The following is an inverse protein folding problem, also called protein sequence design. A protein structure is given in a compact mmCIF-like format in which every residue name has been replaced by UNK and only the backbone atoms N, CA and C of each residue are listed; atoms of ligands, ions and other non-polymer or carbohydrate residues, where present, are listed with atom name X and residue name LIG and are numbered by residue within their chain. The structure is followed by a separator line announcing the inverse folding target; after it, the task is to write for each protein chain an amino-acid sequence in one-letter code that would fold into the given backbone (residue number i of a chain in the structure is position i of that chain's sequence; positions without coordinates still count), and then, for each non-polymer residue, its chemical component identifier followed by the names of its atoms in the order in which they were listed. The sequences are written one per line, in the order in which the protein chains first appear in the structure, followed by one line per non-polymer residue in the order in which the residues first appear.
data_IF_559117181213
#
_entry.id   IF_559117181213
#
_cell.length_a   1.000
_cell.length_b   1.000
_cell.length_c   1.000
_cell.angle_alpha   90.00
_cell.angle_beta   90.00
_cell.angle_gamma   90.00
#
_symmetry.space_group_name_H-M   'P 1'
#
loop_
_entity.id
_entity.type
_entity.pdbx_description
1 polymer ?
#
# COMPACT_ATOMS: atom_id res chain seq x y z
N UNK A 1 16.91 -14.81 -53.78
CA UNK A 1 16.95 -14.85 -54.98
C UNK A 1 17.28 -16.51 -54.80
N UNK A 2 16.49 -17.62 -55.50
CA UNK A 2 16.55 -19.11 -56.17
C UNK A 2 17.12 -18.81 -57.04
N UNK A 3 18.06 -19.93 -56.59
CA UNK A 3 18.81 -20.95 -58.58
C UNK A 3 18.36 -22.02 -58.56
N UNK A 4 18.04 -22.41 -60.03
CA UNK A 4 18.02 -23.92 -59.89
C UNK A 4 19.26 -24.28 -61.10
N UNK A 5 19.50 -25.32 -60.55
CA UNK A 5 20.78 -25.91 -61.54
C UNK A 5 20.29 -26.51 -62.52
N UNK A 6 19.16 -27.13 -62.84
CA UNK A 6 18.13 -28.05 -63.23
C UNK A 6 18.07 -29.30 -62.86
N UNK A 7 18.54 -29.45 -61.53
CA UNK A 7 17.83 -30.66 -60.68
C UNK A 7 17.85 -30.49 -59.14
N UNK A 8 17.72 -29.37 -58.63
CA UNK A 8 17.80 -28.65 -57.26
C UNK A 8 17.61 -27.43 -57.84
N UNK A 9 16.80 -27.02 -56.35
CA UNK A 9 16.44 -25.26 -55.80
C UNK A 9 17.20 -24.89 -54.82
N UNK A 10 18.17 -23.75 -54.86
CA UNK A 10 19.08 -23.13 -54.00
C UNK A 10 18.80 -22.19 -53.61
N UNK A 11 18.35 -21.76 -52.56
CA UNK A 11 17.84 -20.56 -52.10
C UNK A 11 19.50 -19.60 -52.14
N UNK A 12 19.79 -18.62 -52.94
CA UNK A 12 20.99 -17.70 -52.92
C UNK A 12 21.17 -17.23 -52.03
N UNK A 13 19.89 -17.12 -51.21
CA UNK A 13 20.04 -15.22 -50.51
C UNK A 13 19.72 -15.36 -48.72
N UNK A 14 19.04 -16.76 -48.42
CA UNK A 14 19.05 -16.79 -47.02
C UNK A 14 19.95 -18.36 -47.16
N UNK A 15 21.13 -18.04 -46.21
CA UNK A 15 21.46 -19.06 -45.58
C UNK A 15 20.61 -20.09 -45.03
N UNK A 16 21.02 -21.69 -44.94
CA UNK A 16 19.74 -22.73 -44.62
C UNK A 16 19.13 -22.02 -43.47
N UNK A 17 17.94 -22.34 -43.37
CA UNK A 17 17.03 -22.16 -42.50
C UNK A 17 17.71 -23.08 -40.71
N UNK A 18 18.01 -21.85 -40.35
CA UNK A 18 18.97 -22.44 -39.27
C UNK A 18 17.94 -23.31 -37.93
N UNK A 19 18.06 -24.57 -37.91
CA UNK A 19 16.95 -25.17 -37.06
C UNK A 19 17.40 -23.95 -35.75
N UNK A 20 15.87 -24.36 -34.96
CA UNK A 20 16.21 -23.40 -33.67
C UNK A 20 16.74 -23.78 -32.96
N UNK A 21 17.78 -22.87 -32.14
CA UNK A 21 18.86 -23.86 -31.48
C UNK A 21 17.86 -24.21 -29.64
N UNK A 22 18.28 -24.99 -28.85
CA UNK A 22 17.79 -25.58 -27.73
C UNK A 22 16.70 -26.58 -28.36
N UNK A 23 15.44 -26.71 -27.09
CA UNK A 23 14.14 -27.37 -27.27
C UNK A 23 13.12 -27.25 -27.06
N UNK A 24 12.42 -27.37 -26.95
CA UNK A 24 11.20 -27.04 -26.91
C UNK A 24 10.46 -26.11 -26.40
N UNK A 25 9.53 -25.19 -26.65
CA UNK A 25 9.14 -23.80 -25.50
C UNK A 25 10.27 -22.73 -25.32
N UNK A 26 11.97 -23.21 -25.48
CA UNK A 26 12.97 -21.91 -24.96
C UNK A 26 12.82 -21.38 -25.54
N UNK A 27 12.86 -19.84 -25.16
CA UNK A 27 12.92 -18.52 -26.05
C UNK A 27 14.39 -18.02 -26.84
N UNK A 28 14.39 -18.25 -28.07
CA UNK A 28 15.69 -18.35 -28.93
C UNK A 28 16.27 -16.40 -28.80
N UNK A 29 17.78 -17.09 -28.83
CA UNK A 29 18.10 -15.65 -28.38
C UNK A 29 19.75 -15.49 -28.93
N UNK A 30 20.66 -14.50 -29.56
CA UNK A 30 21.60 -14.60 -30.24
C UNK A 30 22.95 -15.10 -29.53
N UNK A 31 23.64 -16.48 -29.67
CA UNK A 31 24.63 -17.34 -28.89
C UNK A 31 25.69 -17.02 -29.91
N UNK A 32 26.34 -15.67 -29.47
CA UNK A 32 27.51 -15.83 -30.36
C UNK A 32 27.64 -15.91 -31.77
N UNK A 33 26.25 -15.86 -32.56
CA UNK A 33 26.02 -15.33 -34.40
C UNK A 33 25.38 -16.77 -34.34
N UNK A 34 25.00 -17.55 -33.31
CA UNK A 34 23.91 -18.70 -33.91
C UNK A 34 22.74 -18.46 -32.86
N UNK A 35 21.54 -19.42 -33.02
CA UNK A 35 20.36 -19.32 -32.63
C UNK A 35 20.79 -20.47 -31.46
N UNK A 36 20.57 -19.39 -30.13
CA UNK A 36 20.66 -20.39 -29.03
C UNK A 36 19.27 -20.34 -27.55
N UNK A 37 19.24 -21.31 -27.30
CA UNK A 37 17.66 -21.41 -25.92
C UNK A 37 18.49 -21.62 -24.22
N UNK A 38 17.94 -21.01 -23.57
CA UNK A 38 18.33 -21.85 -22.32
C UNK A 38 16.92 -22.18 -21.31
N UNK A 39 17.27 -23.57 -21.09
CA UNK A 39 16.17 -23.84 -20.06
C UNK A 39 15.28 -22.97 -19.01
N UNK A 40 16.01 -22.15 -18.27
CA UNK A 40 15.58 -21.29 -17.57
C UNK A 40 14.96 -19.98 -18.42
N UNK A 41 14.70 -19.88 -19.56
CA UNK A 41 13.92 -18.71 -20.07
C UNK A 41 13.32 -19.45 -21.13
N UNK A 42 11.98 -19.73 -20.79
CA UNK A 42 10.54 -20.49 -21.91
C UNK A 42 9.83 -19.69 -21.96
N UNK A 43 9.03 -20.07 -23.18
CA UNK A 43 7.84 -19.57 -23.05
C UNK A 43 6.65 -20.79 -23.17
N UNK A 44 5.51 -20.52 -21.95
CA UNK A 44 4.34 -21.97 -22.55
C UNK A 44 3.04 -21.59 -22.98
N UNK A 45 2.51 -21.81 -23.61
CA UNK A 45 1.11 -21.15 -24.30
C UNK A 45 0.26 -20.66 -23.03
N UNK A 46 0.03 -21.81 -22.03
CA UNK A 46 -0.80 -21.98 -21.12
C UNK A 46 -0.63 -20.85 -19.71
N UNK A 47 0.44 -20.46 -19.64
CA UNK A 47 1.71 -19.79 -17.97
C UNK A 47 2.34 -18.62 -18.87
N UNK A 48 2.97 -18.38 -20.29
CA UNK A 48 3.50 -17.16 -20.32
C UNK A 48 4.70 -17.62 -20.37
N UNK A 49 6.03 -16.54 -20.34
CA UNK A 49 7.14 -16.37 -19.97
C UNK A 49 7.37 -17.11 -18.46
N UNK A 50 8.28 -17.81 -18.61
CA UNK A 50 8.74 -18.49 -17.56
C UNK A 50 10.16 -18.29 -17.20
N UNK A 51 11.08 -17.89 -16.36
CA UNK A 51 12.53 -17.37 -15.84
C UNK A 51 12.57 -18.15 -14.56
N UNK A 52 13.36 -19.25 -14.95
CA UNK A 52 13.68 -20.76 -14.18
C UNK A 52 14.55 -19.82 -12.91
N UNK A 53 15.05 -21.49 -12.38
CA UNK A 53 15.10 -21.20 -10.39
C UNK A 53 16.08 -20.17 -10.66
N UNK A 54 16.76 -19.56 -9.39
CA UNK A 54 17.49 -18.51 -9.34
C UNK A 54 17.88 -17.54 -10.21
N UNK A 55 17.04 -17.05 -11.36
CA UNK A 55 17.25 -16.61 -12.35
C UNK A 55 16.44 -14.89 -12.13
N UNK A 56 16.97 -14.16 -12.33
CA UNK A 56 16.15 -12.85 -11.89
C UNK A 56 15.14 -12.23 -13.66
N UNK A 57 14.62 -11.14 -13.38
CA UNK A 57 14.09 -10.51 -14.73
C UNK A 57 14.76 -9.06 -13.96
N UNK A 58 16.20 -8.46 -14.85
CA UNK A 58 16.73 -7.42 -14.60
C UNK A 58 16.14 -6.38 -15.41
N UNK A 59 15.93 -4.59 -14.35
CA UNK A 59 15.95 -3.87 -15.86
C UNK A 59 16.88 -2.79 -15.43
N UNK A 60 17.66 -2.45 -16.64
CA UNK A 60 19.15 -1.73 -16.16
C UNK A 60 18.91 -0.43 -16.28
N UNK A 61 19.37 0.18 -15.78
CA UNK A 61 19.31 1.97 -16.19
C UNK A 61 20.12 2.20 -17.66
N UNK A 62 19.71 3.66 -17.25
CA UNK A 62 20.48 4.37 -18.84
C UNK A 62 21.73 4.07 -18.90
N UNK A 63 22.49 4.24 -17.59
CA UNK A 63 23.83 4.15 -17.39
C UNK A 63 24.19 2.68 -17.63
N UNK A 64 23.18 1.89 -17.74
CA UNK A 64 23.92 0.25 -18.14
C UNK A 64 24.60 -0.21 -17.38
N UNK A 65 24.54 0.66 -15.84
CA UNK A 65 25.95 -0.40 -15.00
C UNK A 65 25.17 -0.73 -13.94
N UNK A 66 23.71 -0.31 -13.10
CA UNK A 66 23.14 -0.94 -12.07
C UNK A 66 21.53 -1.48 -12.64
N UNK A 67 20.65 -1.62 -12.13
CA UNK A 67 19.84 -2.54 -12.43
C UNK A 67 18.70 -2.93 -11.13
N UNK A 68 17.26 -2.98 -11.11
CA UNK A 68 16.40 -3.46 -10.35
C UNK A 68 16.11 -5.13 -11.14
N UNK A 69 16.74 -6.28 -9.84
CA UNK A 69 16.03 -7.25 -10.34
C UNK A 69 15.02 -7.74 -9.31
N UNK A 70 14.03 -8.98 -10.57
CA UNK A 70 12.65 -9.10 -9.74
C UNK A 70 13.03 -10.90 -9.57
N UNK A 71 12.86 -11.40 -9.12
CA UNK A 71 12.98 -12.70 -8.55
C UNK A 71 11.95 -13.46 -7.61
N UNK A 72 11.73 -14.62 -7.36
CA UNK A 72 10.81 -15.76 -6.29
C UNK A 72 11.86 -15.84 -5.48
N UNK A 73 11.02 -15.62 -3.94
CA UNK A 73 11.73 -15.98 -3.44
C UNK A 73 12.59 -18.07 -3.59
N UNK A 74 13.30 -17.97 -2.15
CA UNK A 74 14.11 -19.81 -2.36
C UNK A 74 13.22 -20.82 -2.19
N UNK A 75 12.22 -20.64 -1.72
CA UNK A 75 11.18 -21.75 -1.00
C UNK A 75 9.74 -20.46 -1.47
N UNK A 76 8.62 -20.68 -2.17
CA UNK A 76 7.25 -20.37 -2.20
C UNK A 76 6.38 -21.43 -2.99
N UNK A 77 5.18 -21.03 -2.48
CA UNK A 77 3.81 -21.44 -2.73
C UNK A 77 3.59 -21.07 -4.14
N UNK A 78 2.68 -21.02 -4.92
CA UNK A 78 3.04 -20.76 -6.40
C UNK A 78 1.57 -19.69 -6.04
N UNK A 79 1.30 -18.11 -6.72
CA UNK A 79 0.94 -17.02 -6.13
C UNK A 79 0.45 -16.31 -6.97
N UNK A 80 0.11 -15.41 -7.83
CA UNK A 80 -0.15 -14.55 -8.88
C UNK A 80 -0.74 -12.96 -8.13
N UNK A 81 0.65 -11.74 -8.27
CA UNK A 81 0.28 -10.65 -8.01
C UNK A 81 -0.55 -10.09 -9.18
N UNK A 82 -1.73 -9.26 -8.72
CA UNK A 82 -2.17 -8.80 -9.40
C UNK A 82 -1.87 -7.15 -9.04
N UNK A 83 -1.37 -6.42 -10.27
CA UNK A 83 -0.95 -4.85 -10.41
C UNK A 83 -2.17 -3.74 -10.31
N UNK A 84 -1.68 -2.53 -9.85
CA UNK A 84 -3.05 -1.65 -9.90
C UNK A 84 -3.31 -1.65 -11.41
N UNK A 85 -4.37 -0.78 -11.41
CA UNK A 85 -4.85 -0.54 -12.66
C UNK A 85 -4.31 1.08 -13.23
N UNK A 86 -3.85 1.58 -11.91
CA UNK A 86 -3.47 3.14 -11.81
C UNK A 86 -1.97 3.41 -11.16
N UNK A 87 -1.19 4.61 -11.42
CA UNK A 87 0.25 4.37 -11.14
C UNK A 87 0.03 5.05 -9.11
N UNK A 88 -1.58 5.19 -8.92
CA UNK A 88 -1.51 5.96 -7.52
C UNK A 88 -1.07 7.47 -7.79
N UNK A 89 -1.29 8.09 -6.34
CA UNK A 89 -0.87 9.50 -6.16
C UNK A 89 0.20 9.47 -5.28
N UNK A 90 1.19 10.78 -5.20
CA UNK A 90 2.32 10.90 -4.53
C UNK A 90 1.61 10.63 -3.07
N UNK A 91 2.94 10.12 -2.20
CA UNK A 91 2.43 9.84 -0.50
C UNK A 91 1.69 8.26 -0.55
N UNK A 92 1.35 7.39 -1.58
CA UNK A 92 0.61 6.38 -1.17
C UNK A 92 1.69 5.23 -0.95
N UNK A 93 1.05 4.27 -0.29
CA UNK A 93 1.93 3.49 -0.19
C UNK A 93 0.99 2.05 -1.10
N UNK A 94 2.18 0.99 -1.41
CA UNK A 94 1.75 0.08 -2.01
C UNK A 94 1.26 -1.34 -1.39
N UNK A 95 0.18 -1.76 -1.11
CA UNK A 95 -0.46 -2.90 0.05
C UNK A 95 -1.22 -3.86 -0.82
N UNK A 96 -1.70 -5.09 -0.19
CA UNK A 96 -2.17 -6.66 -0.73
C UNK A 96 -3.21 -6.38 0.09
N UNK A 97 -4.29 -7.04 -0.42
CA UNK A 97 -5.90 -7.61 0.15
C UNK A 97 -4.95 -9.15 0.99
N UNK A 98 -4.28 -9.55 1.18
CA UNK A 98 -3.94 -10.77 1.16
C UNK A 98 -4.33 -11.87 0.44
N UNK A 99 -4.35 -11.98 -0.89
CA UNK A 99 -5.13 -12.56 -1.84
C UNK A 99 -4.32 -12.17 -3.10
N UNK A 100 -3.64 -11.56 -2.85
CA UNK A 100 -2.97 -11.66 -4.15
C UNK A 100 -2.76 -10.03 -5.06
N UNK A 101 -4.12 -8.92 -4.73
CA UNK A 101 -4.30 -8.00 -6.02
C UNK A 101 -3.29 -6.81 -4.93
N UNK A 102 -2.56 -5.79 -5.34
CA UNK A 102 -1.95 -5.02 -4.87
C UNK A 102 -2.77 -3.89 -5.19
N UNK A 103 -2.40 -2.73 -4.28
CA UNK A 103 -3.41 -1.54 -4.33
C UNK A 103 -2.82 -0.41 -3.89
N UNK A 104 -2.75 0.93 -4.36
CA UNK A 104 -2.24 2.05 -3.79
C UNK A 104 -3.30 2.36 -2.80
N UNK A 105 -2.66 2.65 -1.32
CA UNK A 105 -3.26 3.07 -0.33
C UNK A 105 -2.84 4.73 0.28
N UNK A 106 -3.48 5.62 0.72
CA UNK A 106 -3.04 6.65 1.79
C UNK A 106 -1.79 6.21 2.81
N UNK A 107 -0.86 6.69 3.02
CA UNK A 107 -0.21 6.68 3.97
C UNK A 107 -0.21 7.40 5.06
N UNK A 108 -1.16 6.34 6.03
CA UNK A 108 -2.03 7.20 7.10
C UNK A 108 -0.99 7.07 7.74
N UNK A 109 0.05 6.91 7.94
CA UNK A 109 1.27 6.20 9.19
C UNK A 109 1.11 7.74 10.51
N UNK A 110 0.07 7.77 11.42
CA UNK A 110 0.18 9.01 12.12
C UNK A 110 -1.50 9.61 12.54
N UNK A 111 -1.50 10.21 13.26
CA UNK A 111 -2.62 11.52 13.59
C UNK A 111 -2.93 12.08 12.02
N UNK A 112 -3.90 11.84 11.62
CA UNK A 112 -4.51 13.05 10.27
C UNK A 112 -4.92 14.25 11.01
N UNK A 113 -4.03 15.27 11.61
CA UNK A 113 -4.53 16.67 11.84
C UNK A 113 -5.71 17.51 11.02
N UNK A 114 -6.64 18.30 11.71
CA UNK A 114 -7.53 19.01 11.43
C UNK A 114 -7.46 20.11 11.08
N UNK A 115 -7.62 21.08 10.46
CA UNK A 115 -7.63 22.49 10.57
C UNK A 115 -8.31 22.93 12.39
N UNK A 116 -8.38 23.88 12.53
CA UNK A 116 -8.53 25.02 13.86
C UNK A 116 -10.01 24.35 14.07
N UNK A 117 -10.88 24.01 14.90
CA UNK A 117 -12.28 24.19 15.00
C UNK A 117 -12.56 24.96 15.81
N UNK A 118 -13.44 26.11 16.22
CA UNK A 118 -14.31 26.74 17.16
C UNK A 118 -15.49 26.79 17.24
N UNK A 119 -16.25 25.70 16.28
CA UNK A 119 -17.52 24.66 16.51
C UNK A 119 -18.13 24.70 17.98
N UNK A 120 -18.79 24.85 18.44
CA UNK A 120 -19.46 24.50 19.64
C UNK A 120 -19.71 23.14 19.45
N UNK A 121 -20.16 22.49 18.28
CA UNK A 121 -20.01 20.77 18.12
C UNK A 121 -19.74 20.32 16.88
N UNK A 122 -18.85 18.99 17.15
CA UNK A 122 -18.34 18.47 15.58
C UNK A 122 -18.23 16.98 16.14
N UNK A 123 -18.41 16.23 15.16
CA UNK A 123 -18.59 14.90 15.01
C UNK A 123 -16.97 14.67 14.65
N UNK A 124 -16.17 13.78 15.63
CA UNK A 124 -14.89 12.92 15.14
C UNK A 124 -14.79 11.87 14.86
N UNK A 125 -13.40 11.38 13.91
CA UNK A 125 -13.48 10.33 13.21
C UNK A 125 -12.78 10.03 13.60
N UNK A 126 -12.14 8.21 13.30
CA UNK A 126 -10.96 7.75 14.06
C UNK A 126 -9.62 8.30 13.06
N UNK A 127 -8.86 8.17 13.52
CA UNK A 127 -7.47 8.68 12.93
C UNK A 127 -7.25 10.05 12.64
N UNK A 128 -8.06 10.41 13.03
CA UNK A 128 -8.05 12.09 13.17
C UNK A 128 -7.78 12.84 14.31
N UNK A 129 -6.68 13.75 14.14
CA UNK A 129 -6.31 14.30 15.37
C UNK A 129 -7.04 16.39 15.53
N UNK A 130 -7.48 16.76 16.15
CA UNK A 130 -8.38 17.67 16.38
C UNK A 130 -7.97 19.26 17.30
N UNK A 131 -7.51 20.24 16.95
CA UNK A 131 -7.40 21.71 17.53
C UNK A 131 -8.52 22.08 17.01
N UNK A 132 -8.87 22.41 18.73
CA UNK A 132 -10.52 22.36 19.53
C UNK A 132 -9.73 24.51 19.77
N UNK A 133 -10.75 25.46 19.95
CA UNK A 133 -10.73 26.75 20.00
C UNK A 133 -11.53 27.01 20.64
N UNK A 134 -11.66 26.72 22.26
CA UNK A 134 -12.89 26.85 23.00
C UNK A 134 -12.43 28.42 23.29
N UNK A 135 -11.98 29.66 22.65
CA UNK A 135 -12.10 30.93 23.49
C UNK A 135 -13.32 31.88 23.44
N UNK A 136 -14.37 31.27 22.32
CA UNK A 136 -15.31 31.64 22.62
C UNK A 136 -16.57 31.26 23.59
N UNK A 137 -16.96 29.62 23.45
CA UNK A 137 -17.42 28.89 23.70
C UNK A 137 -17.04 27.58 24.43
N UNK A 138 -17.66 26.36 24.80
CA UNK A 138 -17.65 25.10 24.60
C UNK A 138 -17.86 24.60 23.96
N UNK A 139 -17.27 23.07 23.56
CA UNK A 139 -17.21 22.54 22.54
C UNK A 139 -17.66 21.27 23.01
N UNK A 140 -18.29 20.21 22.06
CA UNK A 140 -18.50 19.18 22.68
C UNK A 140 -18.36 18.11 20.98
N UNK A 141 -17.70 17.39 21.67
CA UNK A 141 -16.73 16.47 20.55
C UNK A 141 -17.31 15.12 20.68
N UNK A 142 -18.32 14.79 19.43
CA UNK A 142 -19.28 13.41 19.74
C UNK A 142 -18.29 12.52 19.23
N UNK A 143 -18.29 11.16 19.82
CA UNK A 143 -17.28 10.09 18.98
C UNK A 143 -17.79 9.62 18.36
N UNK A 144 -17.01 8.42 17.78
CA UNK A 144 -17.63 7.13 16.68
C UNK A 144 -19.07 6.27 17.56
N UNK A 145 -20.05 6.42 17.20
CA UNK A 145 -20.58 5.51 17.52
C UNK A 145 -20.61 3.57 17.31
N UNK A 146 -19.69 3.46 16.12
CA UNK A 146 -19.64 2.10 16.01
C UNK A 146 -17.89 1.86 15.97
N UNK A 147 -16.97 2.37 16.68
CA UNK A 147 -15.89 2.12 16.37
C UNK A 147 -15.15 0.71 16.77
N UNK A 148 -14.03 0.51 15.93
CA UNK A 148 -13.52 -0.59 15.99
C UNK A 148 -11.74 -0.77 17.13
N UNK A 149 -11.47 -2.41 17.58
CA UNK A 149 -10.63 -1.95 18.22
C UNK A 149 -8.97 -1.14 17.58
N UNK A 150 -8.49 -0.74 18.66
CA UNK A 150 -7.44 0.01 18.26
C UNK A 150 -7.51 1.79 17.22
N UNK A 151 -9.05 1.95 17.34
CA UNK A 151 -9.35 3.29 16.48
C UNK A 151 -8.19 4.29 17.43
N UNK A 152 -8.36 5.78 17.10
CA UNK A 152 -7.63 6.35 17.79
C UNK A 152 -8.00 7.59 17.69
N UNK A 153 -8.14 8.97 18.63
CA UNK A 153 -8.90 10.07 17.97
C UNK A 153 -8.11 11.12 19.16
N UNK A 154 -6.68 12.43 18.41
CA UNK A 154 -5.98 12.86 19.10
C UNK A 154 -6.99 14.25 19.20
N UNK A 155 -6.69 14.96 20.73
CA UNK A 155 -7.45 16.42 20.86
C UNK A 155 -5.91 17.47 21.25
N UNK A 156 -6.58 18.49 20.96
CA UNK A 156 -5.50 19.88 21.55
C UNK A 156 -6.03 20.69 21.58
N UNK A 157 -5.74 21.80 22.89
CA UNK A 157 -6.22 22.86 23.33
C UNK A 157 -5.26 24.37 22.31
N UNK A 158 -6.09 24.22 21.36
CA UNK A 158 -6.01 25.11 20.59
C UNK A 158 -4.97 26.42 21.24
N UNK A 159 -6.01 27.00 21.99
CA UNK A 159 -5.85 28.41 22.43
C UNK A 159 -5.52 28.40 23.93
N UNK A 160 -5.35 27.24 24.76
CA UNK A 160 -5.41 26.96 26.35
C UNK A 160 -6.36 27.73 27.22
N UNK A 161 -7.31 27.43 26.72
CA UNK A 161 -8.99 27.76 26.91
C UNK A 161 -9.74 26.42 27.78
N UNK A 162 -9.59 25.30 27.52
CA UNK A 162 -10.07 24.15 27.96
C UNK A 162 -10.58 24.53 29.32
N UNK A 163 -9.71 25.33 30.02
CA UNK A 163 -9.98 25.45 31.50
C UNK A 163 -11.22 27.00 31.52
N UNK A 164 -11.76 27.52 30.92
CA UNK A 164 -12.42 28.47 30.72
C UNK A 164 -13.34 27.92 30.34
N UNK A 165 -13.56 27.35 28.87
CA UNK A 165 -14.57 26.90 27.95
C UNK A 165 -14.34 25.25 27.62
N UNK A 166 -14.60 24.56 28.71
CA UNK A 166 -14.22 23.35 29.22
C UNK A 166 -14.83 22.18 27.50
N UNK A 167 -13.61 21.16 27.37
CA UNK A 167 -14.14 20.40 26.44
C UNK A 167 -15.03 19.39 27.23
N UNK A 168 -16.09 18.83 26.03
CA UNK A 168 -16.73 17.56 26.14
C UNK A 168 -16.37 16.53 25.56
N UNK A 169 -15.95 15.66 25.54
CA UNK A 169 -15.63 14.95 24.51
C UNK A 169 -17.18 13.74 24.89
N UNK A 170 -18.26 13.66 23.82
CA UNK A 170 -19.21 12.76 24.16
C UNK A 170 -18.97 11.47 23.72
N UNK A 171 -19.41 10.60 24.47
CA UNK A 171 -19.28 9.37 24.58
C UNK A 171 -20.16 8.14 23.66
N UNK A 172 -21.11 8.68 22.75
CA UNK A 172 -21.97 8.75 21.65
C UNK A 172 -22.30 6.96 22.02
N UNK A 173 -22.72 6.30 23.43
CA UNK A 173 -23.07 4.94 23.34
C UNK A 173 -22.21 4.26 23.71
N UNK A 174 -20.65 4.36 23.73
CA UNK A 174 -19.30 3.89 24.84
C UNK A 174 -18.84 4.18 25.25
N UNK A 175 -18.54 3.75 25.88
CA UNK A 175 -17.62 3.68 27.92
C UNK A 175 -16.81 4.64 27.17
N UNK A 176 -16.10 5.37 28.36
CA UNK A 176 -15.11 6.25 28.48
C UNK A 176 -14.64 5.92 29.70
N UNK A 177 -13.41 5.43 29.62
CA UNK A 177 -12.48 4.75 31.03
C UNK A 177 -13.11 3.67 31.83
N UNK A 178 -14.45 3.08 31.18
CA UNK A 178 -15.31 1.96 31.72
C UNK A 178 -16.17 2.81 32.59
N UNK A 179 -16.50 3.94 31.90
CA UNK A 179 -17.87 4.52 32.77
C UNK A 179 -18.55 4.97 31.90
N UNK A 180 -20.14 5.07 32.03
CA UNK A 180 -20.95 5.37 30.72
C UNK A 180 -21.45 6.88 31.02
N UNK A 181 -20.04 8.10 31.07
CA UNK A 181 -20.17 8.90 31.52
C UNK A 181 -19.20 9.52 30.24
N UNK A 182 -19.97 10.95 29.55
CA UNK A 182 -19.17 11.55 28.92
C UNK A 182 -17.87 11.92 29.43
N UNK A 183 -16.34 12.61 28.85
CA UNK A 183 -15.30 12.84 29.36
C UNK A 183 -15.30 14.44 29.36
N UNK A 184 -15.19 15.15 30.55
CA UNK A 184 -14.85 16.48 30.35
C UNK A 184 -13.67 17.19 30.46
N UNK A 185 -13.03 17.43 29.82
CA UNK A 185 -11.44 18.22 29.70
C UNK A 185 -11.58 19.77 30.26
N UNK A 186 -10.89 19.98 31.48
CA UNK A 186 -10.87 20.96 32.26
C UNK A 186 -9.51 21.85 32.36
N UNK A 187 -8.38 20.66 31.65
CA UNK A 187 -7.04 20.99 31.95
C UNK A 187 -6.88 22.66 30.94
N UNK A 188 -5.67 23.29 30.79
CA UNK A 188 -5.26 24.46 30.03
C UNK A 188 -3.97 23.93 28.91
N UNK A 189 -3.96 23.78 27.96
CA UNK A 189 -2.69 22.86 26.96
C UNK A 189 -3.28 21.46 27.17
N UNK A 190 -4.05 20.84 27.58
CA UNK A 190 -4.36 19.86 27.71
C UNK A 190 -4.31 19.39 25.77
N UNK A 191 -3.70 18.38 25.90
CA UNK A 191 -3.10 17.46 24.38
C UNK A 191 -3.33 15.99 24.86
N UNK A 192 -4.21 15.28 24.35
CA UNK A 192 -4.38 14.04 24.98
C UNK A 192 -4.93 12.83 23.41
N UNK A 193 -4.81 11.45 23.66
CA UNK A 193 -5.14 10.12 22.44
C UNK A 193 -6.46 9.88 23.13
N UNK A 194 -7.24 9.01 22.56
CA UNK A 194 -8.05 8.39 23.18
C UNK A 194 -7.71 7.12 22.14
N UNK A 195 -8.08 5.64 22.84
CA UNK A 195 -8.07 4.09 21.74
C UNK A 195 -8.90 3.68 22.15
N UNK A 196 -9.82 3.29 21.40
CA UNK A 196 -10.88 2.35 21.43
C UNK A 196 -10.65 0.60 21.81
N UNK A 197 -10.69 0.33 23.11
CA UNK A 197 -10.34 -0.78 23.02
C UNK A 197 -11.36 -2.21 22.90
N UNK A 198 -12.51 -1.61 23.76
CA UNK A 198 -14.03 -2.79 23.79
C UNK A 198 -14.83 -2.21 23.96
N UNK A 199 -16.04 -3.09 24.38
CA UNK A 199 -17.30 -2.83 24.79
C UNK A 199 -17.45 -2.51 26.05
N UNK A 200 -16.43 -3.16 26.93
CA UNK A 200 -16.42 -2.80 28.63
C UNK A 200 -16.03 -1.52 28.73
N UNK A 201 -14.74 -1.74 28.76
CA UNK A 201 -13.86 -0.19 28.74
C UNK A 201 -14.17 0.84 27.94
N UNK A 202 -14.30 1.06 27.10
CA UNK A 202 -14.51 1.82 25.63
C UNK A 202 -13.34 2.36 25.38
N UNK A 203 -13.17 3.69 25.55
CA UNK A 203 -12.06 4.57 24.70
C UNK A 203 -11.46 4.83 26.36
N UNK A 204 -10.18 4.46 26.16
CA UNK A 204 -9.26 5.00 26.81
C UNK A 204 -7.79 5.92 26.95
N UNK A 205 -7.58 6.73 27.35
CA UNK A 205 -6.67 7.62 27.50
C UNK A 205 -5.20 6.60 27.09
N UNK A 206 -4.75 6.93 26.49
CA UNK A 206 -3.24 6.56 25.67
C UNK A 206 -2.07 6.96 26.48
N UNK A 207 -2.37 8.59 26.26
CA UNK A 207 -1.31 9.64 26.79
C UNK A 207 -1.64 10.84 27.87
N UNK A 208 -1.57 10.98 28.54
CA UNK A 208 -1.49 12.05 29.56
C UNK A 208 -0.65 13.13 29.73
#
# INVERSE_FOLDING_TARGET
LMYCDGTQLYDTGFGAATSPGGSTTQVQFNNSGAFGGDSNFTWVASDGLNIGTSKELRLQDDSGGQYIGQKAANSTTSYTLTWPAATGSADQILTTNGSGVLSFVDNSGGTAWQAVSAASAISVTAGNGYFLNTTANVITATLPASPTLGDEISFADYAGTFDTYNLTVARNGKNIQGAAADLTVATERAAFTLVFSDNTQGWLLKNK
#
